data_IF_413065906182
#
_entry.id   IF_413065906182
#
_cell.length_a   1.000
_cell.length_b   1.000
_cell.length_c   1.000
_cell.angle_alpha   90.00
_cell.angle_beta   90.00
_cell.angle_gamma   90.00
#
_symmetry.space_group_name_H-M   'P 1'
#
loop_
_entity.id
_entity.type
_entity.pdbx_description
1 polymer ?
#
# COMPACT_ATOMS: atom_id res chain seq x y z
N UNK A 1 -15.35 -11.58 23.13
CA UNK A 1 -15.78 -10.31 23.34
C UNK A 1 -17.40 -10.42 23.54
N UNK A 2 -18.08 -11.06 23.46
CA UNK A 2 -19.55 -11.11 23.97
C UNK A 2 -19.34 -11.08 25.69
N UNK A 3 -18.42 -12.50 26.27
CA UNK A 3 -18.07 -12.36 27.34
C UNK A 3 -17.46 -10.89 27.88
N UNK A 4 -16.59 -10.48 27.20
CA UNK A 4 -16.17 -8.82 28.01
C UNK A 4 -17.15 -7.61 28.27
N UNK A 5 -18.27 -7.37 27.04
CA UNK A 5 -19.20 -6.69 26.24
C UNK A 5 -20.08 -6.97 27.95
N UNK A 6 -20.92 -8.07 28.13
CA UNK A 6 -21.40 -8.73 28.88
C UNK A 6 -21.16 -8.35 30.84
N UNK A 7 -20.17 -8.74 31.01
CA UNK A 7 -18.83 -8.16 32.03
C UNK A 7 -19.21 -6.92 32.29
N UNK A 8 -18.90 -6.03 31.21
CA UNK A 8 -19.05 -4.70 31.55
C UNK A 8 -20.34 -3.99 31.65
N UNK A 9 -21.08 -4.83 30.82
CA UNK A 9 -22.73 -4.31 31.42
C UNK A 9 -23.01 -4.29 32.78
N UNK A 10 -22.86 -6.22 33.05
CA UNK A 10 -23.32 -6.39 34.21
C UNK A 10 -22.48 -5.50 35.61
N UNK A 11 -21.20 -4.76 35.16
CA UNK A 11 -21.27 -3.69 36.62
C UNK A 11 -21.75 -2.74 36.08
N UNK A 12 -21.70 -2.01 35.29
CA UNK A 12 -22.76 -0.80 35.13
C UNK A 12 -24.14 -0.97 35.65
N UNK A 13 -24.56 -1.70 35.51
CA UNK A 13 -25.71 -2.18 35.61
C UNK A 13 -25.88 -2.50 37.44
N UNK A 14 -24.77 -3.00 38.41
CA UNK A 14 -24.92 -3.40 39.31
C UNK A 14 -24.62 -2.33 40.29
N UNK A 15 -24.33 -1.23 39.50
CA UNK A 15 -23.84 0.48 40.21
C UNK A 15 -25.01 1.11 39.90
N UNK A 16 -25.99 1.06 39.06
CA UNK A 16 -26.61 1.74 38.84
C UNK A 16 -26.84 2.78 37.73
N UNK A 17 -25.56 2.75 36.61
CA UNK A 17 -25.13 3.75 35.99
C UNK A 17 -25.89 3.76 34.81
N UNK A 18 -26.22 4.66 34.07
CA UNK A 18 -27.00 4.75 32.91
C UNK A 18 -26.04 4.99 31.56
N UNK A 19 -26.53 4.26 30.40
CA UNK A 19 -25.10 3.98 29.44
C UNK A 19 -25.09 5.92 28.89
N UNK A 20 -26.35 6.78 29.41
CA UNK A 20 -25.98 8.33 29.10
C UNK A 20 -24.82 9.05 29.77
N UNK A 21 -25.06 8.50 31.30
CA UNK A 21 -24.02 8.83 32.01
C UNK A 21 -22.49 8.14 31.66
N UNK A 22 -22.30 7.05 31.66
CA UNK A 22 -20.95 6.31 31.48
C UNK A 22 -20.48 7.12 29.59
N UNK A 23 -21.41 7.41 28.82
CA UNK A 23 -20.85 7.69 27.71
C UNK A 23 -20.38 8.98 27.89
N UNK A 24 -20.88 10.25 28.81
CA UNK A 24 -20.41 11.58 29.01
C UNK A 24 -19.12 11.72 29.88
N UNK A 25 -19.20 11.19 30.81
CA UNK A 25 -17.62 10.90 31.54
C UNK A 25 -16.89 10.23 30.83
N UNK A 26 -17.27 9.10 30.50
CA UNK A 26 -15.62 8.64 29.13
C UNK A 26 -15.39 9.05 27.98
N UNK A 27 -16.71 10.43 27.68
CA UNK A 27 -16.28 11.57 26.62
C UNK A 27 -16.66 10.35 25.26
N UNK A 28 -17.81 9.37 25.51
CA UNK A 28 -17.92 8.47 24.40
C UNK A 28 -19.05 9.00 23.72
N UNK A 29 -19.42 8.46 22.72
CA UNK A 29 -21.52 8.19 22.48
C UNK A 29 -21.98 7.52 23.02
N UNK A 30 -22.84 7.58 23.22
CA UNK A 30 -23.99 5.90 24.17
C UNK A 30 -23.95 5.20 23.00
N UNK A 31 -24.15 5.15 21.70
CA UNK A 31 -23.80 3.97 21.30
C UNK A 31 -22.69 2.98 20.50
N UNK A 32 -21.46 3.91 21.54
CA UNK A 32 -20.02 3.67 21.74
C UNK A 32 -20.24 2.20 22.54
N UNK A 33 -20.85 2.58 23.81
CA UNK A 33 -21.50 2.34 25.07
C UNK A 33 -22.12 0.87 24.69
N UNK A 34 -23.05 0.65 24.03
CA UNK A 34 -24.10 -0.24 23.92
C UNK A 34 -23.55 -1.14 22.81
N UNK A 35 -22.52 -0.63 21.71
CA UNK A 35 -21.72 -1.36 21.00
C UNK A 35 -20.49 -2.17 21.77
N UNK A 36 -19.84 -1.65 22.98
CA UNK A 36 -19.33 -2.25 23.56
C UNK A 36 -19.72 -3.09 23.83
N UNK A 37 -20.61 -2.76 25.16
CA UNK A 37 -21.75 -3.87 26.06
C UNK A 37 -22.12 -5.08 25.35
N UNK A 38 -22.77 -4.75 23.77
CA UNK A 38 -23.30 -6.34 23.38
C UNK A 38 -22.20 -7.04 21.90
N UNK A 39 -20.25 -6.50 22.50
CA UNK A 39 -19.64 -7.04 21.76
C UNK A 39 -19.50 -6.90 20.63
N UNK A 40 -20.03 -5.75 20.03
CA UNK A 40 -19.92 -5.53 18.59
C UNK A 40 -18.89 -4.80 18.52
N UNK A 41 -17.56 -5.74 17.94
CA UNK A 41 -16.86 -5.44 17.53
C UNK A 41 -16.51 -4.77 15.52
N UNK A 42 -17.46 -5.22 15.26
CA UNK A 42 -17.26 -4.53 14.19
C UNK A 42 -17.90 -2.84 13.76
N UNK A 43 -18.49 -2.58 15.20
CA UNK A 43 -18.54 -1.32 14.74
C UNK A 43 -17.51 -0.37 15.57
N UNK A 44 -16.79 -1.00 15.30
CA UNK A 44 -15.18 -0.29 15.43
C UNK A 44 -14.33 -0.36 14.37
N UNK A 45 -14.20 0.95 13.88
CA UNK A 45 -13.04 1.04 12.92
C UNK A 45 -11.40 0.83 13.02
N UNK A 46 -11.43 0.73 14.21
CA UNK A 46 -9.97 0.60 15.11
C UNK A 46 -9.79 -0.02 16.27
N UNK A 47 -9.43 -1.21 16.08
CA UNK A 47 -9.09 -2.51 17.50
C UNK A 47 -8.22 -1.59 18.31
N UNK A 48 -7.48 -1.10 18.27
CA UNK A 48 -6.84 0.31 19.22
C UNK A 48 -7.96 0.73 19.97
N UNK A 49 -8.95 1.32 19.27
CA UNK A 49 -9.39 2.25 20.29
C UNK A 49 -10.70 1.39 20.99
N UNK A 50 -11.11 0.16 20.54
CA UNK A 50 -11.71 -0.44 21.40
C UNK A 50 -10.70 -0.86 22.57
N UNK A 51 -9.64 -1.36 22.13
CA UNK A 51 -9.18 -1.76 23.15
C UNK A 51 -8.82 -0.84 24.54
N UNK A 52 -8.74 0.43 24.39
CA UNK A 52 -8.84 1.71 25.16
C UNK A 52 -9.93 2.05 25.74
N UNK A 53 -11.48 1.87 24.80
CA UNK A 53 -12.54 2.02 25.19
C UNK A 53 -13.05 0.62 26.75
N UNK A 54 -12.63 -0.26 26.16
CA UNK A 54 -12.58 -1.45 27.25
C UNK A 54 -11.33 -0.98 28.23
N UNK A 55 -10.71 -0.85 28.12
CA UNK A 55 -9.47 -0.31 29.25
C UNK A 55 -10.31 0.85 30.00
N UNK A 56 -10.94 1.89 29.92
CA UNK A 56 -11.17 3.14 30.21
C UNK A 56 -12.43 2.94 30.90
N UNK A 57 -13.43 2.41 30.40
CA UNK A 57 -14.57 1.58 31.03
C UNK A 57 -14.31 0.55 31.98
N UNK A 58 -13.52 -0.19 31.73
CA UNK A 58 -13.12 -0.91 32.95
C UNK A 58 -13.02 -0.25 34.47
N UNK A 59 -11.75 0.79 33.98
CA UNK A 59 -11.27 1.52 35.43
C UNK A 59 -12.73 2.64 35.79
N UNK A 60 -13.26 3.32 34.72
CA UNK A 60 -14.87 3.82 35.37
C UNK A 60 -15.41 2.92 36.19
N UNK A 61 -15.84 1.63 35.63
CA UNK A 61 -16.37 0.38 36.56
C UNK A 61 -16.08 -0.03 37.70
N UNK A 62 -14.67 0.82 38.26
CA UNK A 62 -13.97 -0.35 38.94
C UNK A 62 -13.46 -1.36 38.83
N UNK A 63 -13.94 -1.85 37.77
CA UNK A 63 -13.11 -3.42 37.51
C UNK A 63 -11.46 -3.45 37.47
N UNK A 64 -10.97 -4.46 37.72
CA UNK A 64 -9.48 -4.50 36.89
C UNK A 64 -9.28 -4.45 35.72
N UNK A 65 -8.81 -3.51 35.28
CA UNK A 65 -8.57 -3.21 33.50
C UNK A 65 -7.29 -4.20 32.87
N UNK A 66 -6.59 -4.68 33.80
CA UNK A 66 -5.29 -4.93 33.28
C UNK A 66 -6.04 -6.73 33.03
N UNK A 67 -7.21 -7.13 33.79
CA UNK A 67 -7.46 -8.41 33.28
C UNK A 67 -7.95 -8.69 32.12
N UNK A 68 -8.97 -7.63 32.31
CA UNK A 68 -10.09 -6.72 31.32
C UNK A 68 -9.41 -6.81 29.52
N UNK A 69 -8.20 -6.17 29.71
CA UNK A 69 -7.23 -5.73 28.70
C UNK A 69 -6.70 -7.26 28.28
N UNK A 70 -6.31 -7.87 29.24
CA UNK A 70 -5.96 -9.42 28.60
C UNK A 70 -6.63 -10.24 28.19
N UNK A 71 -7.85 -10.42 28.37
CA UNK A 71 -8.77 -11.25 27.81
C UNK A 71 -9.35 -10.74 26.70
N UNK A 72 -9.50 -9.50 26.50
CA UNK A 72 -9.41 -8.36 25.42
C UNK A 72 -8.28 -9.01 24.29
N UNK A 73 -7.12 -8.84 24.12
CA UNK A 73 -6.13 -9.42 23.67
C UNK A 73 -6.02 -10.99 23.65
N UNK A 74 -6.41 -11.95 24.54
CA UNK A 74 -6.83 -13.25 24.15
C UNK A 74 -7.55 -13.70 23.20
N UNK A 75 -8.43 -12.66 23.13
CA UNK A 75 -9.85 -12.85 22.27
C UNK A 75 -9.12 -12.56 21.06
N UNK A 76 -8.91 -11.34 21.00
CA UNK A 76 -8.02 -11.04 19.38
C UNK A 76 -6.82 -11.80 18.79
N UNK A 77 -6.25 -12.68 19.26
CA UNK A 77 -5.47 -13.51 19.05
C UNK A 77 -6.31 -14.37 18.88
N UNK A 78 -7.31 -14.78 19.37
CA UNK A 78 -7.86 -16.25 18.99
C UNK A 78 -8.84 -15.70 17.40
N UNK A 79 -9.13 -14.32 17.66
CA UNK A 79 -9.93 -14.08 16.29
C UNK A 79 -9.03 -14.26 14.99
N UNK A 80 -7.82 -13.53 15.30
CA UNK A 80 -6.24 -13.33 14.17
C UNK A 80 -6.01 -14.61 13.55
N UNK A 81 -5.39 -15.37 14.70
CA UNK A 81 -5.07 -17.10 14.48
C UNK A 81 -5.77 -17.76 13.61
N UNK A 82 -7.23 -17.41 13.24
CA UNK A 82 -7.82 -18.12 12.53
C UNK A 82 -8.15 -17.96 10.80
N UNK A 83 -7.37 -16.70 10.94
CA UNK A 83 -7.12 -15.91 9.56
C UNK A 83 -5.92 -16.42 8.82
N UNK A 84 -6.20 -17.27 7.68
CA UNK A 84 -5.11 -17.98 6.63
C UNK A 84 -4.52 -17.30 6.27
N UNK A 85 -3.30 -17.65 5.49
CA UNK A 85 -2.14 -16.54 4.77
C UNK A 85 -2.60 -16.02 3.73
N UNK A 86 -3.42 -17.38 2.82
CA UNK A 86 -4.21 -16.70 1.35
C UNK A 86 -5.26 -16.11 1.43
N UNK A 87 -6.08 -16.15 2.55
CA UNK A 87 -7.05 -15.33 2.98
C UNK A 87 -6.29 -13.60 2.89
N UNK A 88 -5.46 -13.41 3.40
CA UNK A 88 -4.37 -12.06 3.81
C UNK A 88 -3.92 -11.79 2.28
N UNK A 89 -3.74 -12.60 1.31
CA UNK A 89 -2.87 -12.56 0.26
C UNK A 89 -4.00 -12.01 -0.34
N UNK A 90 -5.04 -12.20 -0.37
CA UNK A 90 -6.06 -12.24 -1.47
C UNK A 90 -6.83 -10.94 -0.79
N UNK A 91 -6.81 -10.24 0.24
CA UNK A 91 -7.29 -9.19 1.01
C UNK A 91 -6.04 -7.97 0.55
N UNK A 92 -4.90 -7.95 0.19
CA UNK A 92 -3.50 -7.03 0.34
C UNK A 92 -4.02 -7.13 -1.51
N UNK A 93 -4.14 -8.43 -2.68
CA UNK A 93 -4.48 -8.04 -4.00
C UNK A 93 -5.41 -7.33 -4.28
N UNK A 94 -6.91 -7.53 -3.46
CA UNK A 94 -7.69 -6.59 -3.55
C UNK A 94 -7.64 -5.06 -3.63
N UNK A 95 -6.90 -4.92 -2.24
CA UNK A 95 -6.36 -3.51 -1.67
C UNK A 95 -5.75 -2.84 -2.86
N UNK A 96 -4.85 -3.16 -3.11
CA UNK A 96 -3.87 -2.75 -4.37
C UNK A 96 -4.56 -2.72 -5.82
N UNK A 97 -5.54 -3.57 -6.23
CA UNK A 97 -6.06 -3.08 -7.62
C UNK A 97 -7.17 -2.00 -6.94
N UNK A 98 -7.84 -1.81 -5.66
CA UNK A 98 -8.66 -0.29 -5.52
C UNK A 98 -7.59 0.82 -5.83
N UNK A 99 -6.95 0.54 -4.79
CA UNK A 99 -6.08 1.58 -4.95
C UNK A 99 -5.37 2.13 -6.11
N UNK A 100 -4.81 1.33 -7.17
CA UNK A 100 -4.61 2.05 -8.38
C UNK A 100 -5.94 2.04 -9.39
N UNK A 101 -7.04 1.83 -8.62
CA UNK A 101 -8.13 2.29 -9.51
C UNK A 101 -8.66 4.08 -9.08
N UNK A 102 -8.03 3.73 -7.77
CA UNK A 102 -8.74 5.26 -7.19
C UNK A 102 -7.45 6.34 -6.90
N UNK A 103 -6.30 6.22 -7.93
CA UNK A 103 -5.71 7.09 -7.77
C UNK A 103 -6.49 8.42 -7.82
N UNK A 104 -6.44 9.11 -6.73
CA UNK A 104 -7.40 10.66 -6.93
C UNK A 104 -5.97 11.84 -7.66
N UNK A 105 -6.55 12.11 -9.06
CA UNK A 105 -5.29 12.78 -9.72
C UNK A 105 -6.00 14.07 -9.01
N UNK A 106 -4.75 14.56 -8.02
CA UNK A 106 -4.70 15.83 -7.06
C UNK A 106 -3.94 16.76 -8.53
N UNK A 107 -4.35 18.10 -8.56
CA UNK A 107 -3.70 19.06 -9.54
C UNK A 107 -1.87 19.00 -9.04
N UNK A 108 -1.77 18.94 -7.26
CA UNK A 108 -0.63 18.71 -6.49
C UNK A 108 -0.21 17.92 -6.67
N UNK A 109 -0.30 16.81 -6.74
CA UNK A 109 0.10 15.14 -6.64
C UNK A 109 0.68 14.52 -8.27
N UNK A 110 0.19 15.13 -9.15
CA UNK A 110 0.96 14.60 -10.35
C UNK A 110 2.42 14.05 -10.55
N UNK A 111 2.71 12.86 -10.29
CA UNK A 111 3.80 12.85 -10.57
C UNK A 111 4.41 13.07 -12.37
N UNK A 112 5.28 13.53 -12.47
CA UNK A 112 5.30 14.31 -13.80
C UNK A 112 5.71 12.73 -14.20
N UNK A 113 5.49 12.06 -15.61
CA UNK A 113 5.46 10.93 -16.32
C UNK A 113 6.83 11.36 -16.95
N UNK A 114 7.77 10.24 -16.38
CA UNK A 114 9.28 9.96 -16.98
C UNK A 114 9.03 10.42 -18.20
N UNK A 115 9.29 11.06 -18.72
CA UNK A 115 9.76 11.02 -20.63
C UNK A 115 10.83 10.76 -20.67
N UNK A 116 10.91 9.73 -21.36
CA UNK A 116 12.34 8.80 -22.02
C UNK A 116 12.60 9.92 -23.11
N UNK A 117 13.72 10.31 -22.42
CA UNK A 117 14.80 11.29 -23.48
C UNK A 117 15.41 10.56 -24.84
N UNK A 118 14.82 10.16 -25.70
CA UNK A 118 14.91 9.04 -27.03
C UNK A 118 16.00 10.06 -27.62
N UNK A 119 16.29 11.36 -27.61
CA UNK A 119 17.28 11.94 -28.44
C UNK A 119 18.63 11.59 -28.68
N UNK A 120 19.03 11.15 -27.14
CA UNK A 120 20.94 10.46 -27.19
C UNK A 120 20.60 9.81 -28.06
N UNK A 121 19.36 8.42 -27.94
CA UNK A 121 19.40 7.62 -29.24
C UNK A 121 19.60 7.68 -30.56
N UNK A 122 18.41 8.91 -30.91
CA UNK A 122 18.33 9.14 -32.36
C UNK A 122 20.18 9.74 -32.47
N UNK A 123 20.66 10.13 -31.58
CA UNK A 123 22.26 11.07 -32.25
C UNK A 123 22.73 9.96 -32.19
N UNK A 124 23.06 8.96 -31.30
CA UNK A 124 23.88 7.41 -31.52
C UNK A 124 23.57 6.53 -32.79
N UNK A 125 22.12 6.78 -33.38
CA UNK A 125 22.24 5.57 -34.31
C UNK A 125 22.97 6.51 -35.77
N UNK A 126 22.47 8.15 -35.28
CA UNK A 126 22.96 9.33 -36.53
C UNK A 126 24.55 9.17 -36.81
N UNK A 127 25.00 8.84 -35.95
CA UNK A 127 26.46 8.82 -35.34
C UNK A 127 27.42 7.72 -36.83
N UNK A 128 26.64 6.14 -36.01
CA UNK A 128 26.62 5.17 -36.89
C UNK A 128 26.22 4.97 -38.14
N UNK A 129 25.71 5.91 -38.56
CA UNK A 129 25.02 5.66 -39.80
C UNK A 129 26.50 6.56 -40.50
N UNK A 130 26.46 7.48 -39.82
CA UNK A 130 27.98 8.73 -40.71
C UNK A 130 28.78 7.79 -41.01
N UNK A 131 29.35 6.87 -39.65
CA UNK A 131 30.23 5.63 -39.80
C UNK A 131 30.34 4.81 -40.78
N UNK A 132 29.03 4.19 -41.07
CA UNK A 132 28.93 3.53 -42.27
C UNK A 132 28.95 4.17 -43.65
N UNK A 133 28.49 5.00 -43.69
CA UNK A 133 29.01 5.92 -44.87
C UNK A 133 30.29 6.09 -45.19
N UNK A 134 30.88 6.52 -44.11
CA UNK A 134 32.03 7.02 -44.41
C UNK A 134 33.69 5.86 -44.71
N UNK A 135 33.05 4.77 -43.99
CA UNK A 135 33.75 3.52 -44.26
C UNK A 135 33.25 3.14 -45.70
N UNK A 136 32.08 3.08 -46.78
CA UNK A 136 31.27 3.02 -48.06
C UNK A 136 32.43 3.62 -48.84
N UNK A 137 32.46 4.89 -48.77
CA UNK A 137 33.07 5.87 -49.45
C UNK A 137 34.79 5.45 -49.37
N UNK A 138 34.75 5.13 -48.02
CA UNK A 138 36.50 4.78 -48.29
C UNK A 138 36.90 3.50 -49.05
N UNK A 139 36.20 2.35 -49.16
CA UNK A 139 36.48 1.12 -49.57
C UNK A 139 36.41 1.68 -51.04
N UNK A 140 35.32 2.03 -51.61
CA UNK A 140 34.80 2.51 -52.86
C UNK A 140 36.54 3.28 -53.85
N UNK A 141 36.91 4.45 -52.65
CA UNK A 141 37.34 5.08 -53.57
C UNK A 141 39.45 4.24 -53.75
N UNK A 142 39.14 3.36 -52.59
CA UNK A 142 40.68 2.42 -52.90
C UNK A 142 40.07 1.35 -53.77
N UNK A 143 39.16 0.63 -54.44
CA UNK A 143 38.76 0.18 -55.37
C UNK A 143 39.18 0.99 -56.73
N UNK A 144 38.88 1.83 -56.59
CA UNK A 144 39.24 3.31 -57.51
C UNK A 144 40.63 3.17 -58.32
N UNK A 145 41.50 3.40 -56.96
CA UNK A 145 43.02 3.23 -57.22
C UNK A 145 43.64 1.86 -57.49
N UNK A 146 42.60 0.87 -57.36
CA UNK A 146 43.18 -0.60 -58.24
C UNK A 146 42.94 -0.70 -59.39
N UNK A 147 41.38 -0.64 -59.90
CA UNK A 147 41.56 -0.41 -61.03
C UNK A 147 41.94 0.65 -62.01
N UNK A 148 42.77 1.60 -62.01
CA UNK A 148 43.38 2.68 -62.63
C UNK A 148 44.41 2.36 -62.74
N UNK A 149 45.35 1.73 -62.01
CA UNK A 149 46.42 1.03 -61.72
C UNK A 149 46.32 -0.08 -62.77
N UNK A 150 45.79 -1.31 -62.44
CA UNK A 150 45.44 -2.49 -63.63
C UNK A 150 44.99 -1.77 -65.06
N UNK A 151 44.67 -0.87 -65.54
CA UNK A 151 44.33 -0.25 -66.53
C UNK A 151 45.72 -0.26 -67.27
N UNK A 152 46.83 0.83 -66.53
CA UNK A 152 47.81 1.46 -66.82
C UNK A 152 48.72 0.74 -67.28
N UNK A 153 49.10 -0.44 -66.37
CA UNK A 153 49.66 -2.41 -66.61
C UNK A 153 49.45 -2.87 -68.10
N UNK A 154 47.71 -3.22 -68.23
CA UNK A 154 47.29 -3.23 -69.59
C UNK A 154 47.64 -2.52 -70.73
N UNK A 155 47.77 -1.62 -70.50
CA UNK A 155 48.03 -0.61 -72.31
C UNK A 155 49.65 -0.78 -72.42
N UNK A 156 50.52 -0.60 -71.89
CA UNK A 156 51.84 -0.99 -72.14
C UNK A 156 52.77 -2.00 -73.09
N UNK A 157 52.07 -3.29 -73.89
CA UNK A 157 52.41 -4.04 -74.15
C UNK A 157 51.57 -3.81 -75.79
#
# INVERSE_FOLDING_TARGET
>A
MKEIGEKLREERLSIGISIEEAAEDLKMRPIQIENIEEGNMEAFQDIFYLKYFIRDYSKYLGLKYEEMVDEFNEFLFDYTSKISLDDIKEARKKADKIEKTNKISSPYTLEPRRRINITPLIIYILIIALVIVGLYVYFRNEQDEFNNNSIVINTKN
#
